data_IF_336502683477
#
_entry.id   IF_336502683477
#
_cell.length_a   1.000
_cell.length_b   1.000
_cell.length_c   1.000
_cell.angle_alpha   90.00
_cell.angle_beta   90.00
_cell.angle_gamma   90.00
#
_symmetry.space_group_name_H-M   'P 1'
#
loop_
_entity.id
_entity.type
_entity.pdbx_description
1 polymer ?
#
# COMPACT_ATOMS: atom_id res chain seq x y z
N UNK A 1 -24.68 30.70 -36.96
CA UNK A 1 -24.29 29.26 -36.73
C UNK A 1 -23.28 29.26 -35.50
N UNK A 2 -24.11 28.28 -34.83
CA UNK A 2 -23.18 27.66 -33.29
C UNK A 2 -22.39 26.62 -33.81
N UNK A 3 -21.15 27.24 -33.44
CA UNK A 3 -19.79 25.87 -33.04
C UNK A 3 -20.25 24.81 -32.66
N UNK A 4 -20.66 23.79 -33.16
CA UNK A 4 -21.02 22.13 -32.16
C UNK A 4 -19.23 22.28 -31.29
N UNK A 5 -19.60 21.85 -30.63
CA UNK A 5 -18.42 21.61 -29.39
C UNK A 5 -18.08 20.33 -29.76
N UNK A 6 -17.02 20.21 -30.62
CA UNK A 6 -16.60 18.78 -30.64
C UNK A 6 -16.66 17.76 -29.10
N UNK A 7 -17.38 16.69 -28.88
CA UNK A 7 -17.53 15.89 -27.67
C UNK A 7 -16.17 15.21 -28.00
N UNK A 8 -15.36 15.25 -26.34
CA UNK A 8 -14.07 14.68 -26.18
C UNK A 8 -14.27 13.25 -26.75
N UNK A 9 -14.05 12.51 -27.56
CA UNK A 9 -13.88 11.39 -28.08
C UNK A 9 -13.25 10.62 -26.94
N UNK A 10 -14.23 9.66 -25.79
CA UNK A 10 -14.02 8.78 -25.11
C UNK A 10 -13.37 7.81 -25.49
N UNK A 11 -12.14 7.53 -25.33
CA UNK A 11 -11.76 6.04 -25.70
C UNK A 11 -12.08 4.65 -25.71
N UNK A 12 -12.69 3.77 -26.27
CA UNK A 12 -13.73 2.73 -25.90
C UNK A 12 -12.79 2.07 -25.14
N UNK A 13 -13.18 1.44 -24.02
CA UNK A 13 -12.52 0.95 -22.91
C UNK A 13 -11.47 -0.97 -23.97
N UNK A 14 -11.81 -0.92 -25.13
CA UNK A 14 -11.40 -2.06 -25.77
C UNK A 14 -10.74 -1.49 -26.09
N UNK A 15 -10.15 -0.32 -26.60
CA UNK A 15 -8.84 -0.31 -27.25
C UNK A 15 -8.30 0.92 -25.72
N UNK A 16 -8.35 0.65 -25.18
CA UNK A 16 -7.43 1.12 -23.76
C UNK A 16 -6.86 -0.26 -23.42
N UNK A 17 -7.82 -1.39 -23.61
CA UNK A 17 -7.14 -2.70 -23.11
C UNK A 17 -6.32 -3.53 -24.48
N UNK A 18 -6.46 -2.84 -25.86
CA UNK A 18 -5.71 -3.38 -26.78
C UNK A 18 -3.88 -2.22 -26.84
N UNK A 19 -4.40 -1.01 -26.40
CA UNK A 19 -3.17 -0.01 -26.30
C UNK A 19 -1.83 -0.74 -25.11
N UNK A 20 -3.06 -1.43 -24.61
CA UNK A 20 -2.32 -1.74 -22.84
C UNK A 20 -1.29 -2.93 -23.46
N UNK A 21 -2.25 -4.30 -23.91
CA UNK A 21 -1.54 -5.19 -24.78
C UNK A 21 -0.37 -4.95 -25.34
N UNK A 22 -0.37 -3.78 -26.48
CA UNK A 22 0.17 -3.60 -27.18
C UNK A 22 1.99 -2.62 -26.67
N UNK A 23 1.59 -2.02 -25.55
CA UNK A 23 2.84 -1.49 -24.82
C UNK A 23 3.74 -3.22 -24.40
N UNK A 24 3.16 -4.25 -23.64
CA UNK A 24 3.45 -5.27 -23.40
C UNK A 24 4.17 -5.85 -24.07
N UNK A 25 3.67 -5.51 -25.85
CA UNK A 25 4.22 -6.71 -27.08
C UNK A 25 5.75 -5.76 -26.91
N UNK A 26 5.99 -4.60 -26.89
CA UNK A 26 7.05 -3.63 -27.29
C UNK A 26 7.79 -3.83 -25.67
N UNK A 27 7.80 -4.71 -24.89
CA UNK A 27 8.80 -4.72 -23.72
C UNK A 27 9.57 -5.83 -23.87
N UNK A 28 11.07 -6.02 -23.62
CA UNK A 28 11.90 -6.40 -23.86
C UNK A 28 11.81 -7.92 -23.27
N UNK A 29 10.90 -8.38 -22.28
CA UNK A 29 10.65 -9.63 -21.85
C UNK A 29 9.69 -10.78 -22.50
N UNK A 30 8.82 -9.54 -23.17
CA UNK A 30 7.40 -10.60 -24.29
C UNK A 30 8.48 -10.69 -25.34
N UNK A 31 8.92 -10.02 -26.07
CA UNK A 31 9.67 -10.01 -27.03
C UNK A 31 10.99 -10.99 -27.00
N UNK A 32 11.67 -11.36 -25.77
CA UNK A 32 12.34 -12.25 -25.62
C UNK A 32 11.71 -13.86 -25.48
N UNK A 33 10.55 -13.77 -24.45
CA UNK A 33 9.85 -14.71 -24.48
C UNK A 33 9.25 -15.63 -26.63
N UNK A 34 8.62 -14.55 -26.80
CA UNK A 34 8.07 -14.45 -27.93
C UNK A 34 9.37 -14.92 -29.51
N UNK A 35 10.58 -14.88 -28.97
CA UNK A 35 11.28 -15.02 -30.36
C UNK A 35 11.55 -16.63 -29.83
N UNK A 36 11.34 -17.32 -28.85
CA UNK A 36 11.42 -18.50 -28.86
C UNK A 36 10.24 -19.28 -29.04
N UNK A 37 9.24 -19.05 -29.58
CA UNK A 37 8.12 -19.91 -30.00
C UNK A 37 8.00 -19.97 -32.05
N UNK A 38 7.14 -20.21 -32.45
CA UNK A 38 6.76 -20.50 -33.73
C UNK A 38 5.58 -19.70 -34.20
N UNK A 39 5.46 -18.79 -33.71
CA UNK A 39 3.64 -17.58 -33.91
C UNK A 39 4.12 -17.53 -34.87
N UNK A 40 2.06 -18.03 -35.59
CA UNK A 40 1.96 -17.66 -36.84
C UNK A 40 0.65 -17.08 -36.95
N UNK A 41 -0.01 -16.29 -38.08
CA UNK A 41 -1.11 -15.92 -38.21
C UNK A 41 -2.41 -16.51 -37.63
N UNK A 42 -3.29 -16.44 -36.87
CA UNK A 42 -4.18 -17.19 -36.24
C UNK A 42 -3.94 -17.95 -34.90
N UNK A 43 -2.67 -18.01 -34.72
CA UNK A 43 -2.53 -18.20 -33.39
C UNK A 43 -2.99 -17.17 -32.02
N UNK A 44 -2.64 -17.43 -31.16
CA UNK A 44 -3.22 -16.22 -30.01
C UNK A 44 -2.25 -16.28 -28.66
N UNK A 45 -2.28 -15.79 -27.89
CA UNK A 45 -1.62 -15.10 -26.81
C UNK A 45 -2.47 -15.01 -25.80
N UNK A 46 -2.80 -16.17 -24.60
CA UNK A 46 -3.30 -15.30 -23.24
C UNK A 46 -2.19 -14.91 -22.16
N UNK A 47 -2.68 -14.08 -22.01
CA UNK A 47 -1.93 -12.96 -21.02
C UNK A 47 -2.15 -13.32 -19.46
N UNK A 48 -1.62 -13.45 -18.40
CA UNK A 48 -2.12 -13.78 -16.97
C UNK A 48 -2.42 -12.42 -16.89
N UNK A 49 -3.67 -13.02 -16.00
CA UNK A 49 -4.26 -11.64 -15.17
C UNK A 49 -3.76 -11.54 -13.34
N UNK A 50 -2.68 -11.96 -13.38
CA UNK A 50 -1.88 -11.76 -12.60
C UNK A 50 -0.11 -12.00 -12.56
N UNK A 51 0.68 -11.10 -12.41
CA UNK A 51 2.07 -10.93 -12.78
C UNK A 51 2.83 -10.97 -11.34
N UNK A 52 2.49 -10.32 -10.51
CA UNK A 52 2.47 -10.28 -9.02
C UNK A 52 2.67 -11.80 -8.34
N UNK A 53 3.08 -12.45 -7.73
CA UNK A 53 2.95 -13.17 -6.81
C UNK A 53 2.17 -12.82 -5.83
N UNK A 54 1.85 -13.72 -5.15
CA UNK A 54 -0.07 -13.51 -3.98
C UNK A 54 0.64 -14.48 -2.92
N UNK A 55 0.82 -13.33 -1.97
CA UNK A 55 1.04 -14.50 -0.04
C UNK A 55 0.35 -13.52 0.72
N UNK A 56 -0.96 -14.22 1.22
CA UNK A 56 -1.89 -13.49 2.19
C UNK A 56 -3.05 -12.86 1.29
N UNK A 57 -3.57 -12.87 0.39
CA UNK A 57 -3.96 -12.06 -0.88
C UNK A 57 -5.59 -12.58 0.21
N UNK A 58 -6.65 -11.88 0.83
CA UNK A 58 -8.17 -11.88 1.09
C UNK A 58 -9.27 -12.34 -0.22
N UNK A 59 -8.39 -12.05 -1.56
CA UNK A 59 -9.64 -12.61 -2.82
C UNK A 59 -8.55 -13.38 -3.03
N UNK A 60 -9.44 -14.18 -4.13
CA UNK A 60 -9.15 -15.35 -4.83
C UNK A 60 -8.49 -15.11 -6.30
N UNK A 61 -7.84 -15.43 -6.94
CA UNK A 61 -7.48 -15.28 -8.37
C UNK A 61 -8.60 -14.84 -9.25
N UNK A 62 -8.83 -14.04 -9.83
CA UNK A 62 -9.79 -13.87 -11.42
C UNK A 62 -9.42 -15.19 -11.93
N UNK A 63 -10.79 -15.31 -12.54
CA UNK A 63 -10.74 -16.78 -13.72
C UNK A 63 -10.62 -15.99 -14.83
N UNK A 64 -10.84 -14.99 -15.15
CA UNK A 64 -10.72 -14.27 -16.87
C UNK A 64 -9.55 -13.59 -17.03
N UNK A 65 -8.86 -14.23 -18.22
CA UNK A 65 -8.03 -14.07 -18.99
C UNK A 65 -7.99 -13.62 -20.72
N UNK A 66 -7.28 -12.22 -20.34
CA UNK A 66 -7.06 -11.64 -21.97
C UNK A 66 -6.57 -12.67 -22.62
N UNK A 67 -7.09 -12.48 -23.97
CA UNK A 67 -6.78 -13.77 -25.28
C UNK A 67 -6.19 -12.29 -26.49
N UNK A 68 -5.62 -12.74 -27.13
CA UNK A 68 -5.04 -11.51 -28.43
C UNK A 68 -4.46 -12.56 -29.45
N UNK A 69 -5.85 -12.56 -30.20
CA UNK A 69 -4.84 -13.21 -31.82
C UNK A 69 -3.79 -12.38 -32.37
N UNK A 70 -3.12 -13.59 -32.95
CA UNK A 70 -1.75 -12.84 -34.06
C UNK A 70 -2.25 -12.37 -35.35
N UNK A 71 -2.03 -11.62 -35.63
CA UNK A 71 -2.14 -10.86 -37.45
C UNK A 71 -0.94 -11.69 -37.89
N UNK A 72 -0.90 -11.02 -39.18
CA UNK A 72 -0.57 -11.19 -40.29
C UNK A 72 1.37 -11.40 -40.37
N UNK A 73 1.49 -9.81 -39.51
CA UNK A 73 2.87 -9.66 -39.39
C UNK A 73 3.51 -10.47 -37.61
N UNK A 74 2.49 -11.00 -37.02
CA UNK A 74 3.11 -11.96 -36.08
C UNK A 74 2.96 -11.00 -34.79
N UNK A 75 1.98 -9.66 -34.80
CA UNK A 75 1.94 -9.22 -33.78
C UNK A 75 0.35 -9.30 -33.40
N UNK A 76 -0.11 -8.90 -31.91
CA UNK A 76 -0.82 -9.03 -31.27
C UNK A 76 -2.34 -7.99 -31.89
N UNK A 77 -3.49 -8.47 -32.71
CA UNK A 77 -3.82 -7.97 -33.39
C UNK A 77 -5.70 -7.94 -32.24
N UNK A 78 -6.83 -7.25 -33.11
CA UNK A 78 -8.11 -7.54 -33.06
C UNK A 78 -9.24 -8.42 -33.27
N UNK A 79 -9.83 -8.79 -33.12
CA UNK A 79 -10.66 -8.87 -31.99
C UNK A 79 -10.15 -9.76 -30.73
N UNK A 80 -9.94 -9.23 -29.60
CA UNK A 80 -9.37 -9.20 -28.31
C UNK A 80 -10.79 -10.40 -28.07
N UNK A 81 -10.12 -11.15 -27.15
CA UNK A 81 -11.65 -12.24 -26.58
C UNK A 81 -11.21 -12.48 -24.89
N UNK A 82 -11.88 -12.92 -24.13
CA UNK A 82 -11.73 -13.36 -22.98
C UNK A 82 -11.82 -15.18 -22.74
N UNK A 83 -10.85 -15.58 -22.26
CA UNK A 83 -10.43 -16.55 -21.63
C UNK A 83 -10.85 -17.19 -20.38
N UNK A 84 -11.48 -17.94 -19.91
CA UNK A 84 -12.06 -18.79 -18.58
C UNK A 84 -11.30 -20.20 -18.83
N UNK A 85 -9.87 -20.25 -18.46
CA UNK A 85 -9.43 -22.03 -18.44
C UNK A 85 -10.26 -22.54 -16.98
N UNK A 86 -10.02 -24.02 -17.63
CA UNK A 86 -10.50 -24.89 -16.10
C UNK A 86 -9.36 -24.80 -15.34
N UNK A 87 -8.33 -24.55 -15.51
CA UNK A 87 -7.06 -24.61 -14.70
C UNK A 87 -6.82 -23.47 -15.13
N UNK A 88 -6.45 -22.35 -13.43
CA UNK A 88 -5.45 -21.42 -13.33
C UNK A 88 -3.84 -21.34 -14.12
N UNK A 89 -3.87 -20.61 -14.88
CA UNK A 89 -2.19 -20.16 -15.08
C UNK A 89 -1.36 -19.23 -14.46
N UNK A 90 -0.19 -19.72 -14.43
CA UNK A 90 0.80 -19.00 -13.49
C UNK A 90 1.91 -18.97 -14.35
N UNK A 91 1.69 -18.98 -15.64
CA UNK A 91 3.25 -18.17 -16.33
C UNK A 91 3.00 -16.79 -16.90
N UNK A 92 3.52 -16.14 -17.46
CA UNK A 92 3.33 -14.74 -17.39
C UNK A 92 2.10 -14.60 -18.93
N UNK A 93 2.93 -15.28 -19.64
CA UNK A 93 2.38 -15.27 -21.26
C UNK A 93 2.14 -16.76 -21.22
N UNK A 94 0.83 -17.22 -21.85
CA UNK A 94 0.67 -18.48 -23.00
C UNK A 94 0.57 -18.76 -24.17
N UNK A 95 1.22 -19.37 -25.25
CA UNK A 95 0.78 -19.18 -26.70
C UNK A 95 -0.26 -20.47 -26.41
N UNK A 96 -1.37 -20.21 -27.81
CA UNK A 96 -1.81 -20.79 -27.76
C UNK A 96 -1.94 -21.45 -29.38
N UNK A 97 -1.68 -22.23 -30.08
CA UNK A 97 -1.63 -22.53 -31.19
C UNK A 97 -3.44 -22.57 -31.81
N UNK A 98 -3.34 -22.50 -33.11
CA UNK A 98 -4.74 -22.26 -33.98
C UNK A 98 -5.46 -23.99 -33.95
N UNK A 99 -4.48 -24.48 -34.16
CA UNK A 99 -5.10 -26.38 -34.04
C UNK A 99 -5.45 -27.00 -32.83
N UNK A 100 -5.10 -26.20 -31.57
CA UNK A 100 -5.31 -26.75 -30.27
C UNK A 100 -6.94 -26.27 -30.46
N UNK A 101 -7.74 -27.36 -30.04
CA UNK A 101 -8.94 -26.95 -29.70
C UNK A 101 -9.45 -26.04 -28.87
N UNK A 102 -9.63 -24.69 -29.46
CA UNK A 102 -9.89 -23.30 -29.21
C UNK A 102 -10.98 -23.00 -27.36
N UNK A 103 -10.39 -23.43 -26.29
CA UNK A 103 -11.50 -23.50 -25.52
C UNK A 103 -12.24 -21.90 -25.56
N UNK A 104 -13.70 -22.37 -24.73
CA UNK A 104 -15.10 -21.09 -25.54
C UNK A 104 -14.27 -20.05 -25.24
N UNK A 105 -14.47 -18.81 -25.88
CA UNK A 105 -13.89 -17.97 -26.35
C UNK A 105 -14.83 -16.33 -25.79
N UNK A 106 -15.31 -15.44 -24.80
CA UNK A 106 -16.45 -14.57 -24.79
C UNK A 106 -15.39 -13.27 -25.53
N UNK A 107 -16.56 -12.88 -26.48
CA UNK A 107 -15.72 -11.18 -26.72
C UNK A 107 -15.76 -10.29 -25.82
N UNK A 108 -14.75 -9.64 -26.17
CA UNK A 108 -14.17 -8.58 -24.88
C UNK A 108 -15.10 -7.55 -24.98
N UNK A 109 -16.01 -7.12 -25.95
CA UNK A 109 -16.70 -5.93 -25.62
C UNK A 109 -18.17 -6.71 -24.85
N UNK A 110 -18.40 -7.61 -25.17
CA UNK A 110 -19.52 -8.67 -23.93
C UNK A 110 -19.20 -8.44 -23.07
N UNK A 111 -18.27 -9.10 -22.53
CA UNK A 111 -17.27 -9.08 -21.23
C UNK A 111 -17.22 -7.93 -20.46
N UNK A 112 -16.87 -6.47 -21.21
CA UNK A 112 -16.55 -5.38 -20.72
C UNK A 112 -18.01 -4.80 -19.69
N UNK A 113 -19.15 -5.22 -21.20
CA UNK A 113 -20.67 -4.69 -20.93
C UNK A 113 -20.66 -5.12 -19.41
N UNK A 114 -20.53 -6.64 -19.21
CA UNK A 114 -21.52 -7.02 -18.28
C UNK A 114 -20.27 -6.90 -17.08
N UNK A 115 -18.80 -6.75 -17.37
CA UNK A 115 -18.31 -6.46 -16.01
C UNK A 115 -18.66 -4.51 -15.26
N UNK A 116 -18.74 -3.65 -16.47
CA UNK A 116 -19.25 -2.68 -16.36
C UNK A 116 -20.56 -2.76 -15.16
N UNK A 117 -21.25 -3.25 -15.46
CA UNK A 117 -22.32 -3.29 -14.60
C UNK A 117 -21.89 -3.84 -13.61
N UNK A 118 -21.23 -4.97 -13.01
CA UNK A 118 -20.71 -5.61 -11.98
C UNK A 118 -19.93 -4.63 -11.33
N UNK A 119 -19.16 -3.15 -11.67
CA UNK A 119 -18.37 -2.81 -11.13
C UNK A 119 -18.36 -2.32 -9.67
N UNK A 120 -19.88 -1.92 -9.43
CA UNK A 120 -20.45 -1.34 -8.22
C UNK A 120 -20.06 0.08 -7.87
N UNK A 121 -20.10 0.17 -6.25
CA UNK A 121 -20.08 1.60 -6.14
C UNK A 121 -18.69 1.78 -5.30
N UNK A 122 -19.29 0.91 -4.34
CA UNK A 122 -17.73 0.94 -3.17
C UNK A 122 -15.73 1.67 -4.10
N UNK A 123 -15.57 0.70 -5.42
CA UNK A 123 -14.41 0.86 -5.89
C UNK A 123 -14.01 2.66 -6.03
N UNK A 124 -15.23 3.43 -6.17
CA UNK A 124 -15.23 4.97 -6.46
C UNK A 124 -14.60 5.54 -5.18
N UNK A 125 -14.88 5.16 -3.90
CA UNK A 125 -14.38 5.55 -2.51
C UNK A 125 -12.83 6.26 -2.91
N UNK A 126 -11.98 5.88 -3.47
CA UNK A 126 -11.19 5.83 -4.12
C UNK A 126 -10.52 7.31 -4.89
N UNK A 127 -11.47 7.67 -5.61
CA UNK A 127 -11.81 8.56 -6.69
C UNK A 127 -12.46 9.66 -5.64
N UNK A 128 -12.60 9.67 -4.82
CA UNK A 128 -14.18 10.62 -3.48
C UNK A 128 -13.05 11.80 -2.74
N UNK A 129 -13.34 12.79 -2.58
CA UNK A 129 -12.97 13.76 -2.60
C UNK A 129 -13.27 13.80 -0.55
N UNK A 130 -12.21 13.63 0.03
CA UNK A 130 -12.25 14.18 1.71
C UNK A 130 -12.67 15.40 1.73
N UNK A 131 -14.04 15.51 2.60
CA UNK A 131 -14.33 16.59 3.44
C UNK A 131 -14.61 16.78 4.63
N UNK A 132 -13.80 17.46 5.70
CA UNK A 132 -13.81 17.73 7.17
C UNK A 132 -15.45 18.66 7.31
N UNK A 133 -16.76 17.50 7.19
CA UNK A 133 -18.20 18.59 7.50
C UNK A 133 -18.49 17.71 8.81
N UNK A 134 -17.73 17.08 9.30
CA UNK A 134 -18.26 16.16 10.39
C UNK A 134 -17.85 16.93 11.89
N UNK A 135 -18.91 17.65 12.39
CA UNK A 135 -18.78 17.78 13.84
C UNK A 135 -18.79 16.41 14.90
N UNK A 136 -17.59 16.36 15.83
CA UNK A 136 -17.61 15.77 16.47
C UNK A 136 -17.73 16.26 18.19
N UNK A 137 -18.64 15.92 18.74
CA UNK A 137 -18.62 15.97 20.29
C UNK A 137 -18.94 14.97 21.00
N UNK A 138 -18.38 15.42 22.10
CA UNK A 138 -18.06 14.46 23.31
C UNK A 138 -18.13 15.18 24.37
N UNK A 139 -18.81 14.16 25.40
CA UNK A 139 -18.59 14.92 27.21
C UNK A 139 -17.47 15.16 27.44
N UNK A 140 -17.10 16.78 27.72
CA UNK A 140 -16.07 17.25 28.75
C UNK A 140 -16.69 17.07 30.28
N UNK A 141 -16.18 16.54 31.45
CA UNK A 141 -16.51 16.29 32.63
C UNK A 141 -15.69 17.04 33.28
N UNK A 142 -15.77 18.52 32.82
CA UNK A 142 -15.18 19.61 34.03
C UNK A 142 -15.85 20.96 33.90
N UNK A 143 -16.61 21.08 34.69
CA UNK A 143 -17.71 22.48 35.09
C UNK A 143 -17.09 23.78 34.72
N UNK A 144 -17.12 25.05 34.05
CA UNK A 144 -18.38 25.06 33.67
C UNK A 144 -19.01 24.77 32.65
N UNK A 145 -17.95 23.83 31.98
CA UNK A 145 -18.18 23.11 30.53
C UNK A 145 -18.81 21.87 30.85
N UNK A 146 -19.53 21.07 29.30
CA UNK A 146 -20.37 19.88 29.36
C UNK A 146 -19.57 19.04 28.46
N UNK A 147 -19.54 20.40 27.17
CA UNK A 147 -19.19 19.09 26.04
C UNK A 147 -17.88 19.97 25.44
N UNK A 148 -16.88 19.35 24.83
CA UNK A 148 -15.76 19.31 23.89
C UNK A 148 -16.55 18.87 22.12
N UNK A 149 -16.34 19.74 21.09
CA UNK A 149 -16.31 19.44 20.26
C UNK A 149 -15.62 19.39 18.97
N UNK A 150 -15.05 18.91 18.14
CA UNK A 150 -14.02 18.89 16.87
C UNK A 150 -14.49 19.34 15.64
N UNK A 151 -14.57 20.56 15.16
CA UNK A 151 -15.20 21.51 14.38
C UNK A 151 -14.28 21.98 13.31
N UNK A 152 -13.92 21.43 12.28
CA UNK A 152 -12.83 21.89 11.27
C UNK A 152 -13.05 23.20 10.59
N UNK A 153 -14.32 23.61 10.74
CA UNK A 153 -14.75 24.75 10.14
C UNK A 153 -14.72 26.33 11.10
N UNK A 154 -14.70 25.85 12.27
CA UNK A 154 -14.64 26.64 13.16
C UNK A 154 -13.69 27.95 12.92
N UNK A 155 -14.16 28.82 13.02
CA UNK A 155 -13.30 30.83 12.79
C UNK A 155 -12.04 30.31 13.47
N UNK A 156 -11.72 29.87 15.00
CA UNK A 156 -10.99 30.22 15.35
C UNK A 156 -10.04 28.89 16.19
N UNK A 157 -8.65 28.63 16.85
CA UNK A 157 -8.55 27.38 17.04
C UNK A 157 -9.22 26.54 18.39
N UNK A 158 -9.43 27.95 19.36
CA UNK A 158 -10.82 27.15 20.19
C UNK A 158 -11.52 28.56 20.31
N UNK A 159 -12.51 28.34 20.57
CA UNK A 159 -14.06 29.15 20.78
C UNK A 159 -14.91 28.32 22.39
N UNK A 160 -15.57 29.03 22.94
CA UNK A 160 -16.13 29.05 24.09
C UNK A 160 -18.00 29.10 22.94
N UNK A 161 -18.80 28.46 23.38
CA UNK A 161 -20.31 28.62 22.97
C UNK A 161 -20.95 28.34 24.56
N UNK A 162 -21.39 29.24 25.49
CA UNK A 162 -22.04 28.73 26.99
C UNK A 162 -20.76 27.20 27.55
N UNK A 163 -21.62 26.50 27.53
CA UNK A 163 -21.09 25.57 28.27
C UNK A 163 -20.08 24.44 27.19
N UNK A 164 -19.96 24.50 25.98
CA UNK A 164 -19.40 24.26 25.04
C UNK A 164 -18.17 24.56 24.69
N UNK A 165 -17.34 23.84 24.45
CA UNK A 165 -15.58 24.41 23.68
C UNK A 165 -15.92 23.82 22.57
N UNK A 166 -15.46 24.37 21.16
CA UNK A 166 -15.09 24.12 20.64
C UNK A 166 -13.80 23.92 20.02
N UNK A 167 -12.93 23.02 19.26
CA UNK A 167 -12.00 22.83 18.53
C UNK A 167 -11.61 22.78 17.67
N UNK A 168 -11.06 23.68 16.23
CA UNK A 168 -10.79 23.29 14.81
C UNK A 168 -9.87 22.54 14.76
N UNK A 169 -8.87 22.42 15.71
CA UNK A 169 -7.80 20.63 15.20
C UNK A 169 -7.52 20.14 16.45
N UNK A 170 -6.80 18.92 16.87
CA UNK A 170 -6.39 18.37 17.81
C UNK A 170 -4.51 18.49 17.36
N UNK A 171 -4.24 18.74 16.85
CA UNK A 171 -2.88 18.82 16.07
C UNK A 171 -1.81 19.23 17.66
N UNK A 172 -1.84 20.23 17.79
CA UNK A 172 -1.04 21.41 19.01
C UNK A 172 -1.43 21.17 20.09
N UNK A 173 -1.80 20.50 21.02
CA UNK A 173 -1.93 20.60 22.51
C UNK A 173 -2.02 21.37 23.13
N UNK A 174 -0.36 22.05 23.31
CA UNK A 174 0.31 22.58 23.99
C UNK A 174 -0.46 24.26 23.75
N UNK A 175 -0.70 24.15 22.31
CA UNK A 175 -1.63 25.64 21.26
C UNK A 175 -2.78 26.19 21.83
N UNK A 176 -3.21 24.77 21.69
CA UNK A 176 -4.97 24.63 21.67
C UNK A 176 -5.14 24.97 23.66
N UNK A 177 -4.16 24.52 24.44
CA UNK A 177 -4.66 24.84 25.65
C UNK A 177 -4.32 25.82 26.19
N UNK A 178 -3.05 26.76 25.25
CA UNK A 178 -2.89 27.87 25.65
C UNK A 178 -4.29 28.53 25.31
N UNK A 179 -4.62 29.08 24.24
CA UNK A 179 -5.24 29.52 23.34
C UNK A 179 -7.26 29.04 24.29
N UNK A 180 -7.57 28.13 25.28
CA UNK A 180 -8.22 27.81 25.68
C UNK A 180 -8.35 28.33 26.70
N UNK A 181 -7.19 28.77 27.69
CA UNK A 181 -6.87 29.30 29.00
C UNK A 181 -7.09 30.88 28.88
N UNK A 182 -6.99 31.35 27.41
CA UNK A 182 -7.39 32.75 26.97
C UNK A 182 -8.84 32.89 27.30
N UNK A 183 -9.59 32.22 26.40
CA UNK A 183 -10.79 31.73 26.12
C UNK A 183 -11.55 31.74 27.72
N UNK A 184 -11.35 30.92 28.61
CA UNK A 184 -11.31 31.09 29.65
C UNK A 184 -11.32 31.51 30.50
N UNK A 185 -10.26 32.73 30.52
CA UNK A 185 -9.93 34.02 30.88
C UNK A 185 -11.07 35.05 31.17
N UNK A 186 -11.47 35.47 29.35
CA UNK A 186 -12.14 36.30 28.91
C UNK A 186 -13.95 35.88 29.35
N UNK A 187 -14.20 34.60 29.81
CA UNK A 187 -15.15 34.26 30.88
C UNK A 187 -15.35 34.24 32.05
N UNK A 188 -14.27 34.73 32.53
CA UNK A 188 -14.27 34.94 34.32
C UNK A 188 -13.90 33.18 34.99
N UNK A 189 -13.45 32.37 33.72
CA UNK A 189 -12.94 30.77 34.36
C UNK A 189 -11.14 30.57 34.52
N UNK A 190 -11.09 30.53 35.58
CA UNK A 190 -9.80 30.30 35.57
C UNK A 190 -9.21 28.32 35.43
N UNK A 191 -8.65 28.32 34.53
CA UNK A 191 -8.65 26.59 34.44
C UNK A 191 -7.40 25.95 35.59
N UNK A 192 -7.69 25.17 35.97
CA UNK A 192 -6.41 24.75 36.86
C UNK A 192 -6.04 22.94 36.37
N UNK A 193 -5.01 22.20 37.49
CA UNK A 193 -4.51 21.08 36.40
C UNK A 193 -5.37 19.83 35.99
N UNK A 194 -6.52 19.79 37.34
CA UNK A 194 -8.08 18.83 36.43
C UNK A 194 -8.60 19.40 35.25
N UNK A 195 -9.06 19.86 35.01
CA UNK A 195 -9.51 20.47 33.43
C UNK A 195 -8.41 20.63 32.61
N UNK A 196 -6.92 20.76 33.17
CA UNK A 196 -6.07 20.76 32.11
C UNK A 196 -5.90 18.98 31.89
N UNK A 197 -6.00 17.85 32.42
CA UNK A 197 -5.82 16.49 32.23
C UNK A 197 -7.20 16.44 31.71
N UNK A 198 -8.20 16.89 32.37
CA UNK A 198 -9.68 16.44 31.54
C UNK A 198 -9.71 16.98 29.71
N UNK A 199 -9.37 18.25 29.70
CA UNK A 199 -8.49 18.63 27.90
C UNK A 199 -7.71 17.76 27.46
N UNK A 200 -6.47 17.52 27.68
CA UNK A 200 -5.59 16.44 27.33
C UNK A 200 -6.18 15.28 26.78
N UNK A 201 -6.98 14.46 27.94
CA UNK A 201 -8.16 12.95 27.70
C UNK A 201 -9.30 13.22 26.66
N UNK A 202 -9.58 14.40 26.40
CA UNK A 202 -10.50 14.74 25.78
C UNK A 202 -10.05 14.98 24.18
N UNK A 203 -9.09 15.49 24.16
CA UNK A 203 -8.00 15.45 22.94
C UNK A 203 -7.66 14.22 22.22
N UNK A 204 -7.26 13.32 23.16
CA UNK A 204 -7.43 12.15 22.48
C UNK A 204 -8.21 11.03 22.39
N UNK A 205 -9.18 11.51 23.22
CA UNK A 205 -10.66 10.95 22.16
C UNK A 205 -11.23 11.15 21.27
N UNK A 206 -11.27 12.74 20.95
CA UNK A 206 -11.31 13.54 19.61
C UNK A 206 -10.47 13.31 18.82
N UNK A 207 -9.49 12.65 18.58
CA UNK A 207 -8.16 12.18 17.91
C UNK A 207 -8.90 11.12 17.47
N UNK A 208 -9.26 10.19 18.47
CA UNK A 208 -9.83 8.35 17.72
C UNK A 208 -10.65 8.38 17.25
N UNK A 209 -11.67 9.40 17.54
CA UNK A 209 -13.09 9.29 17.12
C UNK A 209 -12.85 9.90 15.65
N UNK A 210 -12.57 11.15 15.23
CA UNK A 210 -12.47 12.24 14.49
C UNK A 210 -12.97 11.09 12.71
N UNK A 211 -13.47 11.78 12.08
CA UNK A 211 -13.73 11.34 11.18
C UNK A 211 -14.33 12.07 9.98
N UNK A 212 -13.36 12.39 8.79
CA UNK A 212 -13.62 12.67 7.75
C UNK A 212 -14.92 12.03 6.94
N UNK A 213 -15.94 13.04 6.37
CA UNK A 213 -16.55 12.44 5.51
C UNK A 213 -15.98 12.15 4.05
N UNK A 214 -16.01 10.80 3.24
CA UNK A 214 -15.97 10.75 1.31
C UNK A 214 -17.23 11.23 0.47
N UNK A 215 -17.06 12.09 0.20
CA UNK A 215 -18.16 12.19 -1.21
C UNK A 215 -17.53 11.95 -3.03
N UNK A 216 -18.53 11.29 -3.05
CA UNK A 216 -18.46 10.63 -4.59
C UNK A 216 -18.45 12.02 -5.58
N UNK A 217 -17.44 11.94 -6.12
CA UNK A 217 -17.88 13.09 -7.88
C UNK A 217 -19.05 13.25 -8.22
N UNK A 218 -19.72 13.78 -8.95
CA UNK A 218 -20.81 13.57 -9.51
C UNK A 218 -20.48 12.84 -10.98
N UNK A 219 -21.23 12.20 -11.47
CA UNK A 219 -21.04 11.11 -12.67
C UNK A 219 -20.52 12.19 -14.12
N UNK A 220 -21.21 13.37 -14.22
CA UNK A 220 -21.09 14.31 -15.63
C UNK A 220 -20.40 14.91 -15.34
N UNK A 221 -18.99 14.51 -14.48
CA UNK A 221 -17.79 15.13 -14.93
C UNK A 221 -16.42 14.41 -13.78
N UNK A 222 -15.61 14.65 -14.80
CA UNK A 222 -14.00 13.67 -14.32
C UNK A 222 -13.65 14.56 -12.87
N UNK A 223 -13.24 13.80 -11.74
CA UNK A 223 -13.05 14.40 -11.04
C UNK A 223 -11.35 14.78 -10.76
N UNK A 224 -10.31 15.61 -11.14
CA UNK A 224 -9.40 16.18 -11.07
C UNK A 224 -8.32 15.80 -9.51
N UNK A 225 -9.19 15.93 -8.39
CA UNK A 225 -8.76 15.33 -6.64
C UNK A 225 -9.46 14.82 -6.04
N UNK A 226 -9.10 13.81 -5.36
CA UNK A 226 -9.43 12.75 -4.66
C UNK A 226 -8.85 11.65 -4.24
N UNK A 227 -9.20 10.94 -2.82
CA UNK A 227 -8.71 9.84 -2.07
C UNK A 227 -6.74 9.40 -2.85
N UNK A 228 -7.13 8.64 -3.71
CA UNK A 228 -5.59 8.53 -4.82
C UNK A 228 -4.94 9.13 -5.06
N UNK A 229 -5.90 10.24 -5.49
CA UNK A 229 -4.66 11.40 -5.87
C UNK A 229 -3.47 12.00 -5.22
N UNK A 230 -4.03 12.19 -3.53
CA UNK A 230 -3.69 12.22 -2.70
C UNK A 230 -2.28 11.83 -2.02
N UNK A 231 -2.87 10.54 -2.48
CA UNK A 231 -1.55 9.46 -1.93
C UNK A 231 -0.77 9.27 -2.59
N UNK A 232 -1.22 9.67 -4.12
CA UNK A 232 -0.05 9.79 -5.21
C UNK A 232 0.62 11.06 -5.45
N UNK A 233 0.09 11.86 -4.61
CA UNK A 233 0.95 13.47 -4.25
C UNK A 233 2.12 12.87 -3.23
N UNK A 234 1.70 11.94 -2.04
CA UNK A 234 2.62 11.79 -1.40
C UNK A 234 3.74 10.92 -1.93
N UNK A 235 3.15 9.81 -2.40
CA UNK A 235 4.49 8.73 -2.72
C UNK A 235 5.13 9.62 -4.17
N UNK A 236 4.68 10.67 -4.72
CA UNK A 236 5.91 11.25 -5.43
C UNK A 236 6.50 11.91 -4.98
N UNK A 237 6.02 12.60 -3.65
CA UNK A 237 6.91 13.09 -3.26
C UNK A 237 7.83 12.65 -2.18
N UNK A 238 7.39 11.40 -1.90
CA UNK A 238 8.39 10.61 -1.43
C UNK A 238 9.60 10.03 -2.42
N UNK A 239 9.36 9.79 -3.68
CA UNK A 239 9.95 8.98 -4.54
C UNK A 239 11.27 10.28 -5.15
N UNK A 240 10.74 11.58 -5.64
CA UNK A 240 11.86 12.41 -5.08
C UNK A 240 12.84 12.35 -4.01
N UNK A 241 12.32 12.58 -2.95
CA UNK A 241 13.40 12.32 -1.53
C UNK A 241 14.31 11.12 -1.69
N UNK A 242 13.73 10.24 -2.16
CA UNK A 242 14.45 9.22 -2.47
C UNK A 242 15.55 9.05 -3.51
N UNK A 243 15.26 9.89 -5.12
CA UNK A 243 16.25 10.15 -5.79
C UNK A 243 17.38 10.90 -5.30
N UNK A 244 16.86 12.10 -4.69
CA UNK A 244 17.54 13.28 -4.23
C UNK A 244 18.69 12.97 -2.93
N UNK A 245 17.94 11.60 -2.03
CA UNK A 245 18.95 11.47 -1.17
C UNK A 245 20.23 10.43 -1.58
N UNK A 246 19.89 9.48 -2.90
CA UNK A 246 20.05 8.46 -3.67
C UNK A 246 21.33 9.11 -4.19
N UNK A 247 21.06 10.61 -4.84
CA UNK A 247 22.19 11.22 -5.70
C UNK A 247 23.35 11.43 -5.02
N UNK A 248 23.13 11.96 -3.26
CA UNK A 248 24.06 12.77 -2.15
C UNK A 248 25.05 10.92 -1.89
N UNK A 249 24.34 9.69 -2.03
CA UNK A 249 24.75 9.03 -1.34
C UNK A 249 25.52 8.44 -2.20
N UNK A 250 25.19 8.30 -3.64
CA UNK A 250 25.95 8.22 -4.71
C UNK A 250 27.22 8.89 -4.78
N UNK A 251 27.41 10.43 -4.65
CA UNK A 251 28.19 11.20 -4.62
C UNK A 251 29.36 11.08 -3.40
N UNK A 252 29.40 10.72 -2.43
CA UNK A 252 29.72 10.47 -1.22
C UNK A 252 30.21 9.06 -0.79
N UNK A 253 31.15 9.08 -2.05
CA UNK A 253 31.83 7.75 -2.15
C UNK A 253 33.45 7.97 -0.70
N UNK A 254 33.86 7.57 -0.32
CA UNK A 254 34.74 7.35 0.69
C UNK A 254 34.84 8.68 1.61
N UNK A 255 33.38 9.07 1.55
CA UNK A 255 33.06 10.31 2.63
C UNK A 255 32.40 9.43 3.94
N UNK A 256 32.69 10.38 5.18
CA UNK A 256 32.15 9.78 6.80
C UNK A 256 30.78 10.53 6.22
N UNK A 257 29.98 10.80 5.58
CA UNK A 257 28.66 11.34 5.51
C UNK A 257 28.05 10.75 4.78
N UNK A 258 28.69 9.74 3.88
CA UNK A 258 28.45 8.92 3.52
C UNK A 258 27.20 7.55 4.00
N UNK A 259 27.18 7.45 5.17
CA UNK A 259 26.39 6.39 5.80
C UNK A 259 24.71 7.68 6.43
N UNK A 260 25.13 8.92 6.66
CA UNK A 260 23.86 9.93 6.65
C UNK A 260 23.03 9.74 5.36
N UNK A 261 23.49 9.59 4.55
CA UNK A 261 23.18 9.90 2.83
C UNK A 261 22.40 8.40 3.21
N UNK A 262 22.69 7.39 3.07
CA UNK A 262 22.07 6.01 2.97
C UNK A 262 21.78 5.90 4.40
N UNK A 263 21.59 6.76 5.61
CA UNK A 263 20.58 6.46 6.11
C UNK A 263 18.89 7.35 6.12
N UNK A 264 19.48 8.07 5.41
CA UNK A 264 18.01 8.73 4.35
C UNK A 264 17.39 7.80 3.32
N UNK A 265 18.25 7.30 2.14
CA UNK A 265 17.68 6.51 1.67
C UNK A 265 17.13 5.24 1.83
N UNK A 266 17.22 4.68 3.44
CA UNK A 266 16.97 3.51 3.59
C UNK A 266 15.42 4.23 4.88
N UNK A 267 15.38 5.42 5.31
CA UNK A 267 14.34 6.06 5.90
C UNK A 267 13.09 5.83 5.10
N UNK A 268 13.10 6.84 3.70
CA UNK A 268 12.49 6.81 2.85
C UNK A 268 12.12 5.99 1.95
N UNK A 269 12.61 4.60 1.73
CA UNK A 269 12.34 3.14 1.10
C UNK A 269 11.56 2.71 2.29
N UNK A 270 11.85 2.63 3.40
CA UNK A 270 10.86 1.49 4.27
C UNK A 270 9.67 2.46 4.37
N UNK A 271 9.63 3.61 4.75
CA UNK A 271 7.89 4.62 4.68
C UNK A 271 7.53 4.36 3.25
N UNK A 272 7.87 4.51 1.91
CA UNK A 272 7.30 4.11 0.54
C UNK A 272 6.87 2.43 0.89
N UNK A 273 7.75 1.65 0.83
CA UNK A 273 7.60 0.50 0.91
C UNK A 273 6.48 -0.20 1.57
N UNK A 274 6.36 0.55 2.43
CA UNK A 274 4.85 -0.19 3.03
C UNK A 274 3.80 0.33 3.44
N UNK A 275 3.55 1.73 2.70
CA UNK A 275 2.52 2.16 2.25
C UNK A 275 2.13 1.99 1.06
N UNK A 276 3.19 1.69 -0.13
CA UNK A 276 2.50 1.32 -1.36
C UNK A 276 2.33 -0.17 -1.56
N UNK A 277 3.12 -1.06 -0.63
CA UNK A 277 2.60 -2.64 -0.69
C UNK A 277 0.93 -2.37 -0.26
N UNK A 278 0.47 -1.59 1.29
CA UNK A 278 -0.42 -1.87 0.94
C UNK A 278 -1.63 -1.12 0.06
N UNK A 279 -1.44 -0.34 -1.05
CA UNK A 279 -2.26 0.43 -1.19
C UNK A 279 -1.94 -0.61 -3.23
N UNK A 280 -0.97 -1.24 -3.10
CA UNK A 280 -0.68 -2.48 -3.94
C UNK A 280 -1.99 -3.69 -4.15
N UNK A 281 -1.66 -4.08 -2.40
CA UNK A 281 -2.88 -5.14 -2.37
C UNK A 281 -4.28 -4.98 -2.41
N UNK A 282 -4.86 -3.80 -2.21
CA UNK A 282 -5.74 -3.06 -2.42
C UNK A 282 -6.42 -3.07 -3.87
N UNK A 283 -5.03 -2.73 -5.15
CA UNK A 283 -5.43 -2.61 -6.27
C UNK A 283 -5.22 -4.07 -6.61
N UNK A 284 -4.48 -4.77 -6.10
CA UNK A 284 -4.81 -6.20 -6.44
C UNK A 284 -6.15 -6.96 -6.09
N UNK A 285 -6.17 -6.55 -5.18
CA UNK A 285 -7.90 -7.53 -4.27
C UNK A 285 -9.36 -6.43 -5.43
N UNK A 286 -8.78 -5.10 -5.67
CA UNK A 286 -10.08 -5.08 -6.73
C UNK A 286 -10.13 -5.65 -8.13
N UNK A 287 -9.14 -5.71 -8.91
CA UNK A 287 -8.31 -6.64 -10.19
C UNK A 287 -8.95 -7.76 -10.29
N UNK A 288 -8.53 -8.55 -8.96
CA UNK A 288 -9.37 -10.15 -8.66
C UNK A 288 -11.22 -10.27 -8.64
N UNK A 289 -11.50 -8.66 -8.29
CA UNK A 289 -13.15 -9.25 -7.75
C UNK A 289 -13.74 -8.31 -9.02
N UNK A 290 -12.64 -7.30 -9.86
CA UNK A 290 -13.44 -6.09 -11.04
C UNK A 290 -12.38 -6.73 -11.93
N UNK A 291 -12.29 -7.76 -12.52
CA UNK A 291 -10.72 -7.95 -13.97
C UNK A 291 -11.04 -6.47 -14.79
N UNK A 292 -12.47 -5.88 -15.15
CA UNK A 292 -12.18 -4.80 -16.46
C UNK A 292 -10.82 -3.77 -15.76
N UNK A 293 -10.64 -3.27 -14.34
CA UNK A 293 -9.58 -2.68 -13.76
C UNK A 293 -7.97 -3.40 -14.40
N UNK A 294 -8.05 -4.07 -14.37
CA UNK A 294 -7.02 -5.00 -14.87
C UNK A 294 -6.87 -4.91 -16.21
N UNK A 295 -7.62 -5.09 -16.89
CA UNK A 295 -7.44 -5.28 -18.73
C UNK A 295 -7.27 -4.05 -19.00
N UNK A 296 -7.86 -2.77 -18.33
CA UNK A 296 -7.25 -1.70 -18.86
C UNK A 296 -6.04 -1.31 -18.36
N UNK A 297 -5.49 -1.98 -17.23
CA UNK A 297 -4.23 -1.43 -16.61
C UNK A 297 -3.08 -2.70 -17.11
N UNK A 298 -3.07 -3.28 -17.94
CA UNK A 298 -2.30 -4.90 -17.66
C UNK A 298 -0.64 -4.69 -17.98
N UNK A 299 -1.01 -3.53 -18.53
CA UNK A 299 0.73 -3.10 -18.97
C UNK A 299 1.72 -3.02 -17.53
N UNK A 300 1.18 -2.01 -16.73
CA UNK A 300 1.15 -1.48 -15.99
C UNK A 300 1.19 -2.40 -14.62
N UNK A 301 0.72 -3.86 -14.64
CA UNK A 301 0.83 -4.86 -13.72
C UNK A 301 2.24 -5.20 -14.08
N UNK A 302 2.51 -5.30 -15.24
CA UNK A 302 3.32 -6.05 -15.88
C UNK A 302 4.74 -5.06 -15.95
N UNK A 303 4.81 -4.17 -16.20
CA UNK A 303 5.65 -3.27 -15.65
C UNK A 303 6.43 -3.42 -14.35
N UNK A 304 5.60 -3.30 -13.43
CA UNK A 304 5.56 -3.48 -12.06
C UNK A 304 6.49 -4.38 -11.67
N UNK A 305 5.59 -5.72 -12.55
CA UNK A 305 6.70 -7.09 -11.90
C UNK A 305 8.01 -6.84 -12.57
N UNK A 306 7.99 -6.28 -13.85
CA UNK A 306 9.48 -6.77 -14.36
C UNK A 306 10.64 -5.42 -13.45
N UNK A 307 10.24 -4.09 -13.22
CA UNK A 307 10.73 -3.71 -12.16
C UNK A 307 11.35 -4.65 -10.83
N UNK A 308 10.26 -5.50 -10.17
CA UNK A 308 10.64 -6.20 -9.34
C UNK A 308 11.90 -7.17 -9.55
N UNK A 309 11.54 -7.88 -10.81
CA UNK A 309 12.39 -9.39 -11.21
C UNK A 309 13.60 -8.47 -11.39
N UNK A 310 14.03 -7.02 -11.82
CA UNK A 310 14.92 -6.89 -12.14
C UNK A 310 16.11 -6.34 -10.92
N UNK A 311 15.64 -6.17 -9.54
CA UNK A 311 16.36 -5.78 -8.67
C UNK A 311 17.42 -7.30 -8.32
N UNK A 312 18.28 -7.01 -7.73
CA UNK A 312 19.35 -8.05 -7.94
C UNK A 312 19.04 -9.36 -6.36
N UNK A 313 18.34 -9.91 -6.79
CA UNK A 313 18.05 -10.82 -5.51
C UNK A 313 19.25 -12.43 -5.10
N UNK A 314 20.21 -11.97 -4.52
CA UNK A 314 20.99 -12.00 -4.46
C UNK A 314 21.19 -13.69 -4.18
N UNK A 315 20.26 -13.71 -2.86
CA UNK A 315 20.31 -15.02 -2.17
C UNK A 315 18.32 -15.73 -2.69
N UNK A 316 17.80 -15.19 -3.33
CA UNK A 316 15.98 -15.78 -3.27
C UNK A 316 16.11 -16.80 -4.59
N UNK A 317 15.75 -18.29 -4.44
CA UNK A 317 15.08 -19.18 -5.18
C UNK A 317 13.83 -18.65 -5.91
N UNK A 318 13.41 -18.35 -5.00
CA UNK A 318 11.53 -17.82 -5.10
C UNK A 318 11.59 -16.59 -6.06
N UNK A 319 10.44 -16.64 -6.92
CA UNK A 319 9.75 -15.60 -7.74
C UNK A 319 9.54 -14.31 -6.80
N UNK A 320 10.04 -13.27 -7.06
CA UNK A 320 10.26 -12.17 -6.71
C UNK A 320 8.84 -11.69 -6.21
N UNK A 321 8.93 -11.20 -4.84
CA UNK A 321 7.34 -10.97 -4.29
C UNK A 321 7.24 -9.64 -3.82
N UNK A 322 6.26 -8.81 -3.47
CA UNK A 322 6.15 -7.64 -2.63
C UNK A 322 6.79 -8.15 -1.39
N UNK A 323 6.28 -9.03 -0.59
CA UNK A 323 7.03 -9.46 0.63
C UNK A 323 8.34 -9.51 0.32
N UNK A 324 9.29 -10.10 -0.02
CA UNK A 324 10.36 -10.13 -0.44
C UNK A 324 11.10 -8.69 -0.55
N UNK A 325 10.29 -8.27 -1.17
CA UNK A 325 10.93 -6.74 -1.52
C UNK A 325 11.04 -5.66 -0.28
N UNK A 326 9.71 -5.63 0.64
CA UNK A 326 9.54 -4.84 1.89
C UNK A 326 9.95 -5.27 2.52
N UNK A 327 10.61 -6.66 2.52
CA UNK A 327 11.51 -7.23 3.75
C UNK A 327 12.68 -7.03 3.03
N UNK A 328 12.95 -6.95 1.85
CA UNK A 328 14.75 -6.32 2.12
C UNK A 328 15.24 -4.92 2.24
N UNK A 329 14.27 -4.17 1.96
CA UNK A 329 14.74 -3.05 2.80
C UNK A 329 14.23 -2.72 4.00
N UNK A 330 13.53 -3.43 4.59
CA UNK A 330 13.01 -3.61 6.71
C UNK A 330 14.38 -4.05 6.83
N UNK A 331 14.76 -5.18 6.57
CA UNK A 331 16.15 -5.71 6.86
C UNK A 331 17.37 -5.06 6.66
N UNK A 332 17.43 -3.92 6.14
CA UNK A 332 18.39 -3.22 5.56
C UNK A 332 18.42 -2.38 6.67
N UNK A 333 17.07 -1.46 6.53
CA UNK A 333 17.05 -0.35 7.42
C UNK A 333 16.86 -1.06 9.03
N UNK A 334 16.65 -2.03 9.45
CA UNK A 334 16.89 -2.41 10.85
C UNK A 334 18.16 -2.26 11.15
N UNK A 335 19.16 -3.06 10.25
CA UNK A 335 20.41 -3.33 10.21
C UNK A 335 21.28 -1.80 10.80
N UNK A 336 21.07 -0.83 9.59
CA UNK A 336 21.61 0.54 10.01
C UNK A 336 20.87 0.88 10.86
N UNK A 337 19.67 0.63 11.66
CA UNK A 337 19.04 1.62 12.66
C UNK A 337 19.29 0.77 14.23
N UNK A 338 19.00 -0.44 14.28
CA UNK A 338 19.09 -1.40 15.62
C UNK A 338 20.52 -1.98 15.94
N UNK A 339 21.78 -1.44 15.24
CA UNK A 339 23.00 -2.59 15.35
C UNK A 339 23.57 -1.75 16.72
N UNK A 340 22.99 -1.70 17.76
CA UNK A 340 23.86 -1.17 19.05
C UNK A 340 24.60 -2.06 19.45
N UNK A 341 24.47 -3.65 19.46
CA UNK A 341 25.14 -4.52 20.12
C UNK A 341 25.95 -5.07 18.96
N UNK A 342 27.16 -5.41 18.71
CA UNK A 342 28.25 -6.19 17.84
C UNK A 342 28.12 -7.60 17.87
N UNK A 343 27.11 -8.21 17.46
CA UNK A 343 26.92 -9.44 17.71
C UNK A 343 26.24 -9.79 16.23
N UNK A 344 26.85 -10.39 15.40
CA UNK A 344 26.14 -10.68 14.27
C UNK A 344 25.90 -12.41 13.95
N UNK A 345 25.87 -13.33 14.82
CA UNK A 345 25.00 -14.28 15.27
C UNK A 345 24.97 -14.07 16.47
N UNK A 346 23.75 -15.48 16.85
CA UNK A 346 22.91 -15.47 17.94
C UNK A 346 24.74 -16.31 18.90
N UNK A 347 24.66 -15.71 19.66
CA UNK A 347 25.29 -16.22 21.18
C UNK A 347 24.81 -17.32 21.86
N UNK A 348 25.95 -18.43 22.02
CA UNK A 348 25.50 -20.05 22.40
C UNK A 348 26.16 -19.79 23.78
N UNK A 349 25.23 -20.15 25.18
CA UNK A 349 26.03 -20.12 26.51
C UNK A 349 25.71 -21.52 26.88
N UNK A 350 26.24 -22.42 27.40
CA UNK A 350 26.17 -23.23 27.42
C UNK A 350 26.40 -23.21 29.43
N UNK A 351 24.83 -23.12 29.95
CA UNK A 351 25.19 -23.45 31.87
C UNK A 351 26.18 -24.14 31.99
N UNK A 352 27.05 -24.08 32.48
CA UNK A 352 27.08 -25.29 33.84
C UNK A 352 26.17 -25.76 34.37
N UNK A 353 26.87 -27.61 34.94
CA UNK A 353 26.07 -28.37 35.77
C UNK A 353 25.88 -27.60 37.02
N UNK A 354 24.56 -27.85 37.20
CA UNK A 354 23.89 -27.01 38.93
C UNK A 354 23.96 -25.67 38.60
N UNK A 355 23.80 -24.80 37.65
CA UNK A 355 23.54 -23.41 37.37
C UNK A 355 22.06 -23.17 37.34
N UNK A 356 21.41 -23.72 37.48
CA UNK A 356 20.23 -23.41 37.50
C UNK A 356 19.44 -24.10 39.28
N UNK A 357 20.15 -23.39 40.15
CA UNK A 357 19.52 -23.39 41.78
C UNK A 357 18.51 -23.15 42.29
N UNK A 358 17.63 -23.76 43.19
CA UNK A 358 16.23 -23.21 43.40
C UNK A 358 14.76 -23.95 42.30
N UNK A 359 15.50 -24.71 41.84
CA UNK A 359 14.60 -25.36 40.26
C UNK A 359 13.26 -25.72 40.53
N UNK A 360 12.16 -25.13 40.45
CA UNK A 360 11.05 -25.77 41.15
C UNK A 360 10.16 -26.27 39.75
N UNK A 361 9.46 -27.28 39.31
CA UNK A 361 8.40 -27.19 38.56
C UNK A 361 7.18 -27.91 38.73
N UNK A 362 6.06 -26.86 38.64
CA UNK A 362 4.44 -27.09 38.77
C UNK A 362 3.96 -27.53 37.52
N UNK A 363 3.26 -28.49 37.50
CA UNK A 363 2.53 -28.96 36.20
C UNK A 363 1.22 -29.18 37.07
N UNK A 364 0.36 -29.87 35.82
CA UNK A 364 -1.17 -30.47 35.68
C UNK A 364 -2.26 -29.73 36.73
N UNK A 365 -1.73 -28.25 36.28
CA UNK A 365 -2.99 -27.02 37.18
C UNK A 365 -4.27 -27.33 36.76
N UNK A 366 -4.83 -27.37 37.63
CA UNK A 366 -6.56 -27.50 37.29
C UNK A 366 -6.97 -26.02 36.13
N UNK A 367 -7.90 -27.05 34.86
CA UNK A 367 -8.39 -26.43 34.31
C UNK A 367 -9.12 -25.55 34.03
N UNK A 368 -8.38 -24.21 33.45
CA UNK A 368 -9.35 -22.75 33.88
C UNK A 368 -9.19 -21.68 35.12
N UNK A 369 -8.15 -22.45 35.77
CA UNK A 369 -7.36 -21.56 36.59
C UNK A 369 -6.20 -20.95 35.78
N UNK A 370 -5.75 -19.70 36.61
CA UNK A 370 -5.17 -18.19 35.34
C UNK A 370 -3.97 -18.70 34.78
N UNK A 371 -3.39 -18.56 33.54
CA UNK A 371 -2.45 -18.78 32.54
C UNK A 371 -1.73 -19.09 33.20
N UNK A 372 -0.76 -19.35 34.09
CA UNK A 372 0.32 -19.12 35.27
C UNK A 372 0.62 -20.43 35.60
N UNK A 373 -0.38 -20.96 36.09
CA UNK A 373 -0.43 -22.43 37.33
C UNK A 373 0.62 -23.35 36.92
N UNK A 374 1.26 -23.57 35.28
CA UNK A 374 2.08 -24.60 35.42
C UNK A 374 3.25 -23.48 35.21
N UNK A 375 4.08 -23.64 35.73
CA UNK A 375 5.56 -23.23 35.78
C UNK A 375 6.23 -23.78 36.13
N UNK A 376 8.15 -23.69 35.17
CA UNK A 376 9.38 -23.78 35.72
C UNK A 376 9.53 -22.18 36.76
N UNK A 377 10.02 -22.57 37.66
CA UNK A 377 11.10 -21.36 38.41
C UNK A 377 12.27 -21.75 38.60
N UNK A 378 12.84 -20.54 39.12
CA UNK A 378 14.72 -20.93 39.72
C UNK A 378 14.78 -19.27 39.91
N UNK A 379 15.81 -19.30 40.75
CA UNK A 379 16.77 -18.05 40.98
C UNK A 379 16.78 -16.98 40.87
N UNK A 380 17.24 -17.34 39.55
CA UNK A 380 17.96 -16.21 38.23
C UNK A 380 16.65 -16.15 36.89
N UNK A 381 15.36 -16.60 37.66
CA UNK A 381 14.36 -16.52 35.79
C UNK A 381 14.06 -15.07 35.73
N UNK A 382 13.75 -14.71 36.24
CA UNK A 382 13.42 -13.31 36.25
C UNK A 382 14.65 -12.27 35.18
N UNK A 383 15.68 -13.04 35.50
CA UNK A 383 17.29 -12.55 34.81
C UNK A 383 17.31 -13.18 33.42
N UNK A 384 17.11 -14.65 33.52
CA UNK A 384 17.42 -15.27 31.77
C UNK A 384 15.98 -14.54 31.34
N UNK A 385 14.21 -14.14 31.77
CA UNK A 385 13.38 -13.55 31.28
C UNK A 385 13.68 -11.95 30.44
N UNK A 386 15.26 -11.45 31.36
CA UNK A 386 15.48 -10.31 30.90
C UNK A 386 16.25 -10.18 29.85
N UNK A 387 17.24 -11.25 29.80
CA UNK A 387 18.26 -11.81 28.74
C UNK A 387 17.73 -12.34 27.42
N UNK A 388 16.42 -13.04 27.80
CA UNK A 388 15.89 -13.46 26.14
C UNK A 388 15.17 -12.18 25.52
N UNK A 389 15.22 -11.28 26.00
CA UNK A 389 14.11 -9.84 25.46
C UNK A 389 15.92 -9.55 24.53
N UNK A 390 16.82 -9.40 24.91
CA UNK A 390 17.60 -9.19 23.60
C UNK A 390 17.42 -10.17 22.39
N UNK A 391 17.53 -9.57 21.02
CA UNK A 391 17.51 -10.09 19.98
C UNK A 391 17.99 -9.42 19.12
N UNK A 392 18.83 -9.82 18.23
CA UNK A 392 19.09 -9.27 17.23
C UNK A 392 18.87 -9.18 15.66
N UNK A 393 19.16 -8.24 14.68
CA UNK A 393 18.54 -7.81 13.24
C UNK A 393 18.88 -8.88 13.03
N UNK A 394 18.13 -9.90 11.67
CA UNK A 394 18.99 -10.56 10.56
C UNK A 394 20.05 -9.62 9.56
N UNK A 395 21.04 -10.37 9.24
CA UNK A 395 21.61 -9.60 7.98
C UNK A 395 21.56 -10.20 6.95
N UNK A 396 20.88 -9.69 6.43
CA UNK A 396 20.57 -9.69 4.98
C UNK A 396 22.01 -8.50 3.99
N UNK A 397 22.65 -8.93 3.24
CA UNK A 397 23.57 -7.37 2.41
C UNK A 397 22.60 -7.63 1.16
N UNK A 398 22.24 -5.80 0.99
CA UNK A 398 21.66 -5.44 0.19
C UNK A 398 22.76 -4.79 -0.60
N UNK A 399 23.00 -5.07 -1.86
CA UNK A 399 23.73 -4.18 -2.69
C UNK A 399 23.55 -3.37 -2.88
N UNK A 400 24.54 -1.93 -3.67
CA UNK A 400 24.01 -0.29 -3.85
C UNK A 400 23.46 -0.65 -5.14
N UNK A 401 23.99 -1.75 -6.04
CA UNK A 401 22.76 -1.70 -7.68
C UNK A 401 21.10 -2.14 -6.90
N UNK A 402 20.74 -2.63 -5.49
CA UNK A 402 19.65 -2.80 -5.25
C UNK A 402 18.87 -1.06 -5.33
N UNK A 403 19.73 -0.88 -4.52
CA UNK A 403 19.25 1.40 -4.18
C UNK A 403 18.76 1.60 -5.78
N UNK A 404 20.50 2.01 -6.32
CA UNK A 404 20.03 2.24 -7.83
C UNK A 404 18.26 1.46 -8.68
N UNK A 405 18.44 0.12 -8.49
CA UNK A 405 16.81 -0.40 -8.98
C UNK A 405 15.62 0.24 -8.40
N UNK A 406 15.94 0.21 -7.04
CA UNK A 406 14.39 0.10 -6.70
C UNK A 406 14.08 1.66 -6.76
N UNK A 407 14.38 2.49 -7.65
CA UNK A 407 13.93 4.20 -7.93
C UNK A 407 12.84 3.83 -8.86
N UNK A 408 13.53 2.35 -9.73
CA UNK A 408 12.25 1.81 -11.15
C UNK A 408 10.98 1.07 -10.22
N UNK A 409 11.20 0.25 -9.31
CA UNK A 409 9.77 -0.17 -8.74
C UNK A 409 8.73 1.00 -8.07
N UNK A 410 9.85 1.87 -7.30
CA UNK A 410 8.77 2.89 -6.74
C UNK A 410 8.29 3.37 -8.00
N UNK A 411 8.87 4.11 -9.54
CA UNK A 411 8.06 4.54 -10.13
C UNK A 411 7.32 3.77 -11.33
N UNK A 412 7.25 2.27 -11.00
CA UNK A 412 6.09 1.66 -11.46
C UNK A 412 5.30 0.90 -10.99
N UNK A 413 5.52 1.21 -9.76
CA UNK A 413 4.16 1.07 -8.57
C UNK A 413 3.22 2.44 -8.68
N UNK A 414 3.76 3.70 -8.58
CA UNK A 414 3.29 5.18 -9.06
C UNK A 414 2.45 5.12 -10.10
N UNK A 415 3.09 4.49 -11.15
CA UNK A 415 2.19 4.38 -12.80
C UNK A 415 1.56 3.86 -12.86
N UNK A 416 1.15 2.42 -11.83
CA UNK A 416 0.46 1.74 -12.03
C UNK A 416 -1.16 2.30 -10.98
N UNK A 417 -0.57 2.80 -10.23
CA UNK A 417 -1.91 3.60 -8.76
C UNK A 417 -2.53 4.50 -9.48
N UNK A 418 -1.16 5.51 -10.52
CA UNK A 418 -2.24 6.44 -11.29
C UNK A 418 -2.89 6.22 -12.54
N UNK A 419 -2.15 4.75 -13.81
CA UNK A 419 -3.38 3.94 -14.48
C UNK A 419 -4.58 3.86 -13.52
N UNK A 420 -5.00 2.89 -12.52
CA UNK A 420 -5.48 2.59 -11.90
C UNK A 420 -6.74 4.30 -11.57
N UNK A 421 -6.17 5.23 -10.94
CA UNK A 421 -7.25 6.06 -10.11
C UNK A 421 -7.57 6.56 -11.58
N UNK A 422 -6.38 7.03 -12.84
CA UNK A 422 -7.21 7.83 -13.82
C UNK A 422 -8.50 6.90 -14.34
N UNK A 423 -8.30 5.26 -14.63
CA UNK A 423 -9.46 4.55 -15.14
C UNK A 423 -10.62 5.01 -14.37
N UNK A 424 -10.58 4.61 -12.58
CA UNK A 424 -12.08 4.63 -11.73
C UNK A 424 -12.33 5.69 -12.13
N UNK A 425 -11.66 7.02 -12.57
CA UNK A 425 -12.04 8.25 -12.60
C UNK A 425 -13.20 8.33 -14.12
N UNK A 426 -12.64 7.35 -15.14
CA UNK A 426 -13.60 7.32 -16.23
C UNK A 426 -14.65 6.32 -16.50
N UNK A 427 -14.38 5.31 -15.68
CA UNK A 427 -15.43 4.57 -15.67
C UNK A 427 -16.80 5.02 -14.81
N UNK A 428 -16.49 5.98 -14.13
CA UNK A 428 -17.46 7.07 -12.55
C UNK A 428 -17.72 7.66 -13.95
N UNK A 429 -17.74 8.45 -14.77
CA UNK A 429 -18.21 9.55 -15.85
C UNK A 429 -18.95 8.78 -16.87
N UNK A 430 -20.63 8.87 -17.04
CA UNK A 430 -21.33 8.30 -17.43
C UNK A 430 -21.62 8.89 -18.60
#
# INVERSE_FOLDING_TARGET
MPRKLKKPTTKSLADMVLRALRRIEKDRAFAGWSANLPMQEGDSVAFNNSFLFRRGSKTSKSPYYLVAPLGRTGRLSAPLSILEPSQAQNVDFRYVPKRQASPALAALDDSIRDQRDKLGTIVFALISTVVEDRRLQLPFAHQPFETIALDSNGPADVALHGTEVVLRSTEDEAALWAAFGVECGGVGVSPDDKMKSAFAKALDDLETQASASLRLPPTNARTTTGVTDNILRALRLQKRLYAKSLKKYQAARGDDSRRTHFNEVLRVAYSFSREAATLLDLIVSICDLKPLVLWCTIDRHFAMSEALRALPWTRSKNKPTMANYVNAIGDSRNRAFHSVFPFEKALHFVLPDGALDGAELRLFSEFGSKSHANELTYNDKELVEVLTKFTRTRVRPTPDSFWVKNEAVMAAMIALFAATNDLLKDLHVR
#
